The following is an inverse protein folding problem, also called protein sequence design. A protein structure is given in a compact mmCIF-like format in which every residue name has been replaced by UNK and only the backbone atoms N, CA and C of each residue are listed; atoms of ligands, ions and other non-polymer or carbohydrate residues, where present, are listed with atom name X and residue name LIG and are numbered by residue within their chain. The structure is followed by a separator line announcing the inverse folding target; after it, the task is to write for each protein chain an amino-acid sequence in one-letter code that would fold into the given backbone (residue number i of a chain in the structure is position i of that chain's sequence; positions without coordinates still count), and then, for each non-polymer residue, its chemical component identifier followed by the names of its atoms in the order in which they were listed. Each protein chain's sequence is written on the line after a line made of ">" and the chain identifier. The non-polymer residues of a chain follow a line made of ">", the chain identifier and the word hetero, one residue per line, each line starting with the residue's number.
data_IF_196676453670
#
_entry.id   IF_196676453670
#
_cell.length_a   1.000
_cell.length_b   1.000
_cell.length_c   1.000
_cell.angle_alpha   90.00
_cell.angle_beta   90.00
_cell.angle_gamma   90.00
#
_symmetry.space_group_name_H-M   'P 1'
#
loop_
_entity.id
_entity.type
_entity.pdbx_description
1 polymer ?
#
# COMPACT_ATOMS: atom_id res chain seq x y z
N UNK A 1 4.48 16.76 -4.45
CA UNK A 1 5.65 15.97 -5.14
C UNK A 1 5.86 16.94 -6.66
N UNK A 2 7.23 17.21 -6.61
CA UNK A 2 7.91 18.29 -7.72
C UNK A 2 9.06 17.25 -7.96
N UNK A 3 9.31 17.24 -9.14
CA UNK A 3 10.09 16.01 -9.32
C UNK A 3 10.89 17.85 -10.21
N UNK A 4 12.52 17.41 -9.87
CA UNK A 4 13.32 18.18 -10.75
C UNK A 4 14.74 16.89 -11.54
N UNK A 5 14.24 17.67 -12.58
CA UNK A 5 15.37 17.01 -13.69
C UNK A 5 16.71 16.79 -13.39
N UNK A 6 17.46 15.77 -13.63
CA UNK A 6 18.69 15.53 -13.88
C UNK A 6 19.68 16.94 -14.20
N UNK A 7 20.31 16.94 -13.48
CA UNK A 7 21.50 18.06 -13.64
C UNK A 7 20.97 19.83 -13.78
N UNK A 8 19.53 20.16 -12.66
CA UNK A 8 18.67 21.28 -12.65
C UNK A 8 19.58 21.00 -11.17
N UNK A 9 19.58 22.32 -10.89
CA UNK A 9 20.10 23.10 -9.60
C UNK A 9 19.10 23.04 -8.56
N UNK A 10 19.46 22.15 -7.49
CA UNK A 10 18.48 22.12 -6.18
C UNK A 10 18.25 23.19 -5.62
N UNK A 11 17.05 22.99 -5.14
CA UNK A 11 16.30 24.20 -4.22
C UNK A 11 17.53 23.97 -3.16
N UNK A 12 17.17 25.56 -2.38
CA UNK A 12 18.08 25.18 -1.29
C UNK A 12 17.53 24.68 0.00
N UNK A 13 17.85 24.20 1.06
CA UNK A 13 17.49 22.98 1.81
C UNK A 13 16.42 23.91 2.86
N UNK A 14 15.41 23.18 2.70
CA UNK A 14 14.01 23.77 3.76
C UNK A 14 14.02 22.43 4.98
N UNK A 15 13.54 23.38 5.88
CA UNK A 15 12.85 21.86 6.88
C UNK A 15 11.57 21.23 6.48
N UNK A 16 10.87 22.08 5.91
CA UNK A 16 9.51 21.43 5.00
C UNK A 16 9.93 20.48 3.82
N UNK A 17 11.07 20.01 2.99
CA UNK A 17 11.38 19.79 2.26
C UNK A 17 12.03 18.09 2.22
N UNK A 18 12.02 17.39 1.88
CA UNK A 18 12.94 15.87 1.61
C UNK A 18 13.21 15.45 0.01
N UNK A 19 14.44 15.76 0.30
CA UNK A 19 14.79 15.13 -1.18
C UNK A 19 14.55 13.65 -1.20
N UNK A 20 14.47 13.04 -2.31
CA UNK A 20 14.74 11.65 -2.83
C UNK A 20 14.71 11.51 -4.17
N UNK A 21 15.61 10.36 -4.31
CA UNK A 21 16.24 10.22 -5.20
C UNK A 21 15.01 8.89 -5.88
N UNK A 22 14.24 9.61 -7.73
CA UNK A 22 13.38 8.69 -8.10
C UNK A 22 13.96 7.14 -8.44
N UNK A 23 13.40 6.83 -8.22
CA UNK A 23 13.74 5.16 -8.83
C UNK A 23 12.52 4.89 -9.70
N UNK A 24 13.11 4.10 -10.85
CA UNK A 24 12.44 3.57 -12.28
C UNK A 24 12.33 2.17 -12.09
N UNK A 25 11.54 1.54 -12.20
CA UNK A 25 11.07 0.07 -12.08
C UNK A 25 9.65 -0.31 -12.10
N UNK A 26 9.67 -1.60 -11.71
CA UNK A 26 8.47 -2.61 -11.95
C UNK A 26 7.66 -2.43 -10.41
N UNK A 27 6.99 -1.64 -9.71
CA UNK A 27 6.14 -1.68 -8.48
C UNK A 27 5.72 -3.22 -8.67
N UNK A 28 6.44 -3.49 -7.26
CA UNK A 28 5.74 -4.92 -6.47
C UNK A 28 5.31 -4.53 -4.87
N UNK A 29 4.36 -4.86 -4.34
CA UNK A 29 3.86 -5.01 -3.22
C UNK A 29 4.15 -6.87 -2.24
N UNK A 30 4.06 -6.11 -1.51
CA UNK A 30 4.74 -7.49 -0.59
C UNK A 30 3.35 -7.57 0.81
N UNK A 31 2.72 -8.94 1.45
CA UNK A 31 2.45 -8.95 2.32
C UNK A 31 3.33 -9.75 3.28
N UNK A 32 3.79 -9.72 4.59
CA UNK A 32 4.84 -10.71 5.19
C UNK A 32 4.18 -10.78 6.63
N UNK A 33 4.39 -12.27 6.92
CA UNK A 33 3.90 -12.41 8.03
C UNK A 33 5.27 -13.12 9.28
N UNK A 34 5.12 -12.32 10.02
CA UNK A 34 6.73 -11.95 10.85
C UNK A 34 6.56 -12.32 12.58
N UNK A 35 7.24 -13.41 13.04
CA UNK A 35 7.29 -13.94 14.30
C UNK A 35 8.58 -14.04 14.72
N UNK A 36 8.88 -13.13 15.87
CA UNK A 36 10.25 -13.14 16.34
C UNK A 36 11.38 -12.46 15.74
N UNK A 37 11.43 -12.17 14.59
CA UNK A 37 12.17 -12.03 13.66
C UNK A 37 12.76 -12.29 12.26
N UNK A 38 11.66 -13.35 12.36
CA UNK A 38 11.82 -14.57 11.31
C UNK A 38 10.42 -14.46 10.24
N UNK A 39 10.73 -14.08 9.00
CA UNK A 39 9.82 -13.89 8.20
C UNK A 39 9.23 -15.69 7.79
N UNK A 40 7.68 -16.11 8.33
CA UNK A 40 6.94 -16.97 8.29
C UNK A 40 6.19 -17.27 6.56
N UNK A 41 5.90 -16.20 6.48
CA UNK A 41 4.91 -16.17 5.14
C UNK A 41 5.41 -14.70 4.07
N UNK A 42 5.23 -15.02 2.93
CA UNK A 42 5.60 -13.45 2.15
C UNK A 42 4.26 -13.71 0.99
N UNK A 43 3.04 -12.88 0.76
CA UNK A 43 2.67 -13.11 -0.38
C UNK A 43 2.89 -11.78 -1.22
N UNK A 44 3.20 -11.68 -2.71
CA UNK A 44 3.29 -10.65 -3.23
C UNK A 44 2.24 -10.48 -4.74
N UNK A 45 2.44 -9.52 -4.60
CA UNK A 45 1.17 -9.10 -5.72
C UNK A 45 1.69 -7.88 -6.60
N UNK A 46 1.12 -7.77 -7.40
CA UNK A 46 0.92 -6.13 -8.71
C UNK A 46 -0.10 -5.70 -8.22
N UNK A 47 -0.48 -4.20 -8.36
CA UNK A 47 -1.56 -3.28 -9.03
C UNK A 47 -1.94 -3.93 -10.50
N UNK A 48 -3.21 -4.47 -11.19
CA UNK A 48 -3.25 -4.12 -12.53
C UNK A 48 -4.25 -3.56 -12.59
N UNK A 49 -5.13 -2.57 -12.03
CA UNK A 49 -5.66 -1.76 -12.27
C UNK A 49 -5.64 -0.30 -10.89
N UNK A 50 -5.79 0.86 -11.21
CA UNK A 50 -5.00 2.04 -10.59
C UNK A 50 -6.21 3.35 -10.57
N UNK A 51 -6.97 2.96 -9.09
CA UNK A 51 -7.58 4.88 -9.25
C UNK A 51 -6.43 5.74 -8.41
N UNK A 52 -6.44 6.58 -9.80
CA UNK A 52 -5.07 7.92 -9.11
C UNK A 52 -3.87 7.18 -8.71
N UNK A 53 -3.38 7.18 -7.75
CA UNK A 53 -1.90 6.44 -7.50
C UNK A 53 -2.43 5.13 -6.58
N UNK A 54 -3.27 4.71 -6.30
CA UNK A 54 -4.10 3.97 -5.61
C UNK A 54 -4.27 2.23 -6.52
N UNK A 55 -3.26 1.21 -6.21
CA UNK A 55 -4.25 0.03 -6.88
C UNK A 55 -5.27 -0.56 -6.39
N UNK A 56 -6.56 -0.56 -7.51
CA UNK A 56 -7.68 -1.09 -7.14
C UNK A 56 -7.88 -2.12 -7.30
N UNK A 57 -7.00 -2.89 -8.78
CA UNK A 57 -7.20 -4.92 -9.02
C UNK A 57 -5.55 -4.84 -8.68
N UNK A 58 -5.34 -6.18 -8.42
CA UNK A 58 -4.24 -6.99 -7.82
C UNK A 58 -4.41 -7.73 -8.32
N UNK A 59 -3.05 -8.85 -8.92
CA UNK A 59 -2.66 -9.84 -9.53
C UNK A 59 -1.41 -10.59 -8.54
N UNK A 60 -1.81 -11.89 -7.89
CA UNK A 60 -0.56 -12.10 -7.06
C UNK A 60 0.96 -12.49 -8.35
N UNK A 61 1.78 -12.34 -8.13
CA UNK A 61 3.43 -12.29 -8.33
C UNK A 61 3.85 -13.22 -7.39
N UNK A 62 5.09 -13.96 -8.14
CA UNK A 62 6.06 -14.53 -7.22
C UNK A 62 6.81 -13.67 -6.72
N UNK A 63 7.39 -13.63 -5.61
CA UNK A 63 8.22 -13.53 -4.71
C UNK A 63 9.47 -13.55 -5.54
N UNK A 64 10.30 -12.66 -5.86
CA UNK A 64 11.63 -12.77 -6.17
C UNK A 64 12.66 -12.76 -5.16
N UNK A 65 13.94 -13.71 -5.40
CA UNK A 65 14.69 -13.98 -4.25
C UNK A 65 15.18 -12.81 -3.34
N UNK A 66 15.38 -11.81 -4.08
CA UNK A 66 15.80 -10.59 -3.44
C UNK A 66 15.08 -9.59 -2.86
N UNK A 67 13.75 -10.07 -2.97
CA UNK A 67 12.81 -9.15 -2.02
C UNK A 67 12.92 -10.44 -0.77
N UNK A 68 12.63 -11.04 -0.76
CA UNK A 68 12.60 -12.40 0.24
C UNK A 68 13.89 -12.07 1.31
N UNK A 69 15.11 -11.59 1.11
CA UNK A 69 16.56 -11.44 1.25
C UNK A 69 16.09 -10.48 2.15
N UNK A 70 15.85 -8.85 1.39
CA UNK A 70 15.55 -7.77 1.75
C UNK A 70 14.71 -7.59 3.16
N UNK A 71 13.43 -8.34 3.05
CA UNK A 71 12.78 -8.37 4.02
C UNK A 71 13.04 -9.02 5.13
N UNK A 72 13.92 -10.19 4.84
CA UNK A 72 14.67 -11.20 5.68
C UNK A 72 15.76 -10.29 6.73
N UNK A 73 16.14 -9.73 5.93
CA UNK A 73 17.11 -8.54 6.52
C UNK A 73 17.00 -7.62 7.90
N UNK A 74 15.79 -6.70 6.86
CA UNK A 74 14.77 -5.88 7.68
C UNK A 74 14.40 -6.16 8.87
N UNK A 75 13.65 -7.75 9.00
CA UNK A 75 13.08 -8.07 10.39
C UNK A 75 13.71 -8.51 11.55
N UNK A 76 14.97 -9.02 10.50
CA UNK A 76 16.24 -9.82 11.70
C UNK A 76 16.69 -8.38 12.42
N UNK A 77 16.86 -7.37 11.98
CA UNK A 77 17.96 -6.00 12.46
C UNK A 77 16.58 -4.91 13.65
N UNK A 78 15.12 -5.77 13.11
CA UNK A 78 14.06 -5.26 13.51
C UNK A 78 13.22 -5.67 15.09
N UNK A 79 13.44 -7.48 14.97
CA UNK A 79 13.03 -7.82 15.81
C UNK A 79 11.38 -8.16 16.35
N UNK A 80 10.77 -7.67 14.91
CA UNK A 80 9.63 -7.09 15.05
C UNK A 80 8.76 -8.39 14.75
N UNK A 81 7.18 -8.55 15.36
CA UNK A 81 6.24 -9.32 15.26
C UNK A 81 5.08 -8.99 14.83
N UNK A 82 4.68 -9.38 14.04
CA UNK A 82 2.91 -9.04 13.08
C UNK A 82 3.28 -8.93 11.75
N UNK A 83 1.94 -8.27 10.91
CA UNK A 83 1.72 -8.10 9.79
C UNK A 83 3.04 -6.62 9.12
N UNK A 84 3.71 -7.35 8.16
CA UNK A 84 4.33 -6.02 7.43
C UNK A 84 3.87 -6.15 5.73
N UNK A 85 3.46 -4.97 5.56
CA UNK A 85 3.72 -4.65 4.01
C UNK A 85 4.88 -3.85 3.50
N UNK A 86 5.19 -4.15 2.51
CA UNK A 86 6.37 -2.99 1.42
C UNK A 86 6.12 -2.89 0.46
N UNK A 87 6.13 -1.68 0.26
CA UNK A 87 6.07 -1.38 -1.21
C UNK A 87 7.57 -1.05 -1.77
N UNK A 88 7.54 -1.96 -2.99
CA UNK A 88 9.17 -1.97 -3.73
C UNK A 88 8.74 -1.42 -5.31
N UNK A 89 9.94 -0.86 -6.04
CA UNK A 89 10.36 -0.78 -7.18
C UNK A 89 10.95 -1.77 -7.34
N UNK A 90 11.08 -2.56 -8.13
CA UNK A 90 11.96 -3.42 -8.56
C UNK A 90 12.93 -2.88 -10.10
N UNK A 91 14.00 -2.35 -10.22
CA UNK A 91 14.58 -1.65 -11.37
C UNK A 91 15.07 -2.86 -11.89
N UNK A 92 15.93 -2.14 -13.61
CA UNK A 92 15.82 -2.81 -14.52
C UNK A 92 16.79 -4.30 -14.45
N UNK A 93 17.84 -4.20 -13.21
CA UNK A 93 18.57 -5.36 -12.55
C UNK A 93 17.80 -6.20 -11.75
N UNK A 94 16.93 -6.04 -11.47
CA UNK A 94 15.58 -6.82 -10.23
C UNK A 94 16.24 -6.48 -9.08
N UNK A 95 16.70 -5.58 -8.48
CA UNK A 95 17.24 -4.83 -6.99
C UNK A 95 15.73 -4.01 -6.72
N UNK A 96 15.48 -4.60 -5.66
CA UNK A 96 14.40 -4.17 -4.92
C UNK A 96 14.72 -3.11 -4.39
N UNK A 97 14.08 -1.89 -4.40
CA UNK A 97 13.69 -0.72 -3.41
C UNK A 97 12.85 -0.57 -3.13
N UNK A 98 12.86 -0.63 -1.43
CA UNK A 98 11.96 -0.31 -0.34
C UNK A 98 11.85 1.28 -0.32
N UNK A 99 10.21 1.38 -0.55
CA UNK A 99 9.46 2.32 -1.17
C UNK A 99 8.63 2.99 0.28
N UNK A 100 7.93 2.09 0.31
CA UNK A 100 6.87 2.19 2.03
C UNK A 100 7.04 0.87 2.95
N UNK A 101 7.00 0.74 4.13
CA UNK A 101 6.84 -0.59 5.24
C UNK A 101 5.58 0.25 5.85
N UNK A 102 4.71 -0.26 5.78
CA UNK A 102 3.25 -0.39 6.55
C UNK A 102 3.14 -1.77 7.29
N UNK A 103 2.91 -1.37 9.15
CA UNK A 103 3.26 -2.42 9.97
C UNK A 103 1.31 -2.94 10.26
N UNK A 104 0.77 -3.19 9.59
CA UNK A 104 -0.65 -3.32 8.82
C UNK A 104 -1.01 -4.63 7.61
N UNK A 105 -1.81 -4.99 7.68
CA UNK A 105 -2.47 -5.98 6.99
C UNK A 105 -2.87 -5.04 5.64
N UNK A 106 -2.35 -5.25 4.53
CA UNK A 106 -2.74 -5.10 3.02
C UNK A 106 -3.33 -6.06 2.05
N UNK A 107 -3.20 -5.34 0.79
CA UNK A 107 -4.60 -6.62 -0.27
C UNK A 107 -3.63 -7.79 -0.70
N UNK A 108 -1.88 -7.99 0.11
CA UNK A 108 -1.54 -9.07 -0.05
C UNK A 108 -2.67 -9.89 0.93
N UNK A 109 -3.15 -10.09 1.77
CA UNK A 109 -4.41 -10.51 2.50
C UNK A 109 -5.15 -11.52 1.61
N UNK A 110 -5.69 -11.21 0.50
CA UNK A 110 -6.46 -11.90 -0.80
C UNK A 110 -5.47 -13.01 -1.20
N UNK A 111 -4.27 -13.03 -0.83
CA UNK A 111 -3.20 -14.05 -1.68
C UNK A 111 -2.98 -15.30 -0.80
N UNK A 112 -3.07 -14.80 0.45
CA UNK A 112 -3.21 -16.10 1.66
C UNK A 112 -4.35 -16.81 2.14
N UNK A 113 -4.43 -18.16 2.63
CA UNK A 113 -5.24 -18.83 2.90
C UNK A 113 -6.35 -18.10 4.46
N UNK A 114 -6.97 -17.63 4.12
CA UNK A 114 -7.79 -17.22 5.26
C UNK A 114 -8.13 -18.11 6.58
N UNK A 115 -8.21 -19.78 6.72
CA UNK A 115 -7.96 -20.13 7.86
C UNK A 115 -6.74 -19.92 8.57
N UNK A 116 -5.61 -19.80 7.74
CA UNK A 116 -4.50 -19.90 8.22
C UNK A 116 -4.42 -18.38 8.67
N UNK A 117 -4.88 -17.21 8.09
CA UNK A 117 -4.62 -15.77 8.67
C UNK A 117 -5.11 -15.75 10.24
N UNK A 118 -6.49 -16.30 10.32
CA UNK A 118 -6.99 -16.43 11.48
C UNK A 118 -6.17 -17.01 12.50
N UNK A 119 -5.96 -18.12 12.36
CA UNK A 119 -4.35 -19.01 13.19
C UNK A 119 -3.33 -18.19 13.75
N UNK A 120 -2.56 -17.37 12.90
CA UNK A 120 -1.74 -16.41 12.62
C UNK A 120 -1.52 -15.69 13.83
N UNK A 121 -3.09 -14.61 13.60
CA UNK A 121 -3.24 -13.93 14.61
C UNK A 121 -3.45 -14.45 15.79
N UNK A 122 -4.38 -15.29 16.29
CA UNK A 122 -4.51 -15.81 17.50
C UNK A 122 -2.93 -16.85 17.70
N UNK A 123 -1.71 -16.82 17.26
CA UNK A 123 -0.86 -17.29 17.70
C UNK A 123 -1.04 -18.96 17.48
N UNK A 124 -1.46 -18.89 16.66
CA UNK A 124 -1.61 -21.04 16.69
C UNK A 124 -1.18 -21.71 15.11
N UNK A 125 -1.31 -20.78 14.28
CA UNK A 125 -0.31 -21.00 13.30
C UNK A 125 0.86 -21.64 13.42
N UNK A 126 0.63 -23.24 12.86
CA UNK A 126 2.20 -24.26 13.04
C UNK A 126 3.03 -24.30 11.69
N UNK A 127 2.18 -24.09 10.31
CA UNK A 127 2.89 -24.53 9.01
C UNK A 127 2.54 -23.01 8.54
N UNK A 128 3.71 -23.26 7.37
CA UNK A 128 3.38 -21.22 6.46
C UNK A 128 2.29 -21.92 5.82
N UNK A 129 1.24 -20.92 5.32
CA UNK A 129 0.19 -21.01 4.64
C UNK A 129 0.47 -21.35 3.16
N UNK A 130 -0.42 -21.74 2.69
CA UNK A 130 -0.66 -22.02 0.99
C UNK A 130 -0.69 -20.97 0.37
N UNK A 131 0.06 -20.13 0.13
CA UNK A 131 0.00 -18.86 -0.43
C UNK A 131 -0.84 -19.33 -1.90
N UNK A 132 -1.40 -17.93 -2.57
CA UNK A 132 -2.29 -18.25 -3.91
C UNK A 132 -1.15 -18.52 -5.17
N UNK A 133 -1.37 -19.18 -6.16
CA UNK A 133 -0.66 -19.31 -7.31
C UNK A 133 -0.92 -18.20 -8.19
N UNK A 134 0.49 -18.24 -8.84
CA UNK A 134 1.20 -16.70 -9.28
C UNK A 134 -0.23 -16.44 -10.57
N UNK A 135 -0.95 -15.16 -10.59
CA UNK A 135 -1.94 -15.41 -11.92
C UNK A 135 -3.42 -15.05 -11.03
N UNK A 136 -3.63 -14.92 -9.94
CA UNK A 136 -4.85 -15.10 -9.04
C UNK A 136 -4.87 -13.83 -9.07
N UNK A 137 -6.30 -13.16 -9.12
CA UNK A 137 -6.62 -12.13 -9.31
C UNK A 137 -7.89 -11.49 -7.97
N UNK A 138 -7.33 -9.82 -7.50
CA UNK A 138 -8.22 -9.69 -6.81
C UNK A 138 -8.95 -8.49 -6.75
N UNK A 139 -9.90 -7.31 -6.73
CA UNK A 139 -9.84 -6.07 -7.14
C UNK A 139 -11.40 -5.76 -5.57
N UNK A 140 -11.35 -4.69 -6.13
CA UNK A 140 -12.58 -3.93 -4.87
C UNK A 140 -13.39 -2.89 -6.23
N UNK A 141 -14.17 -4.02 -6.55
CA UNK A 141 -15.01 -3.70 -7.36
C UNK A 141 -15.51 -2.32 -8.09
N UNK A 142 -16.55 -1.72 -6.71
CA UNK A 142 -16.81 -0.07 -7.02
C UNK A 142 -15.15 0.41 -7.33
N UNK A 143 -14.45 0.69 -6.79
CA UNK A 143 -13.81 1.75 -7.50
C UNK A 143 -12.92 1.46 -8.96
N UNK A 144 -13.27 -0.37 -9.69
CA UNK A 144 -12.39 -0.78 -10.38
C UNK A 144 -13.71 -0.20 -11.62
N UNK A 145 -15.20 -0.11 -10.62
CA UNK A 145 -16.31 0.39 -11.80
C UNK A 145 -16.64 1.54 -12.11
N UNK A 146 -15.71 2.36 -11.01
CA UNK A 146 -16.31 4.06 -11.27
C UNK A 146 -14.72 4.37 -11.95
N UNK A 147 -13.54 3.72 -12.24
CA UNK A 147 -12.75 3.94 -12.94
C UNK A 147 -13.05 3.49 -14.65
N UNK A 148 -13.76 2.69 -15.16
CA UNK A 148 -14.69 2.22 -16.36
C UNK A 148 -15.43 3.16 -16.63
N UNK A 149 -16.06 3.80 -15.70
CA UNK A 149 -16.87 5.18 -15.87
C UNK A 149 -15.99 6.39 -16.84
N UNK A 150 -15.00 6.66 -15.43
CA UNK A 150 -13.92 7.50 -15.81
C UNK A 150 -13.58 7.49 -17.41
N UNK A 151 -13.00 5.98 -17.42
CA UNK A 151 -12.25 5.86 -18.86
C UNK A 151 -13.11 5.65 -19.76
N UNK A 152 -14.31 5.32 -19.98
CA UNK A 152 -15.76 5.89 -20.99
C UNK A 152 -15.58 7.21 -21.26
N UNK A 153 -15.92 7.97 -20.45
CA UNK A 153 -16.69 9.10 -20.59
C UNK A 153 -14.97 10.39 -21.19
N UNK A 154 -13.72 9.46 -20.88
CA UNK A 154 -13.17 10.00 -21.35
C UNK A 154 -12.25 9.04 -22.76
N UNK A 155 -12.61 8.92 -23.32
CA UNK A 155 -12.76 7.76 -24.51
C UNK A 155 -11.32 7.07 -24.65
N UNK A 156 -11.29 6.60 -23.44
CA UNK A 156 -9.81 5.82 -22.90
C UNK A 156 -9.90 4.11 -23.07
N UNK A 157 -10.37 3.66 -24.34
CA UNK A 157 -10.81 2.31 -24.77
C UNK A 157 -9.74 1.81 -24.18
N UNK A 158 -8.31 1.76 -24.74
CA UNK A 158 -7.30 0.37 -23.84
C UNK A 158 -7.49 0.00 -22.19
N UNK A 159 -8.09 1.47 -21.61
CA UNK A 159 -8.01 1.67 -20.38
C UNK A 159 -9.35 1.22 -19.98
N UNK A 160 -10.75 1.14 -20.44
CA UNK A 160 -12.10 0.62 -19.92
C UNK A 160 -11.71 -0.81 -20.52
N UNK A 161 -11.16 -1.18 -21.49
CA UNK A 161 -11.55 -2.92 -21.41
C UNK A 161 -10.85 -3.55 -20.47
N UNK A 162 -9.58 -2.71 -19.92
CA UNK A 162 -9.02 -3.32 -18.63
C UNK A 162 -9.51 -3.42 -18.09
N UNK A 163 -10.35 -2.02 -17.57
CA UNK A 163 -10.95 -2.29 -16.21
C UNK A 163 -12.55 -3.19 -16.51
N UNK A 164 -13.27 -3.53 -17.73
CA UNK A 164 -14.10 -4.72 -18.04
C UNK A 164 -13.49 -5.99 -17.29
N UNK A 165 -12.25 -6.08 -18.24
CA UNK A 165 -11.62 -7.39 -17.81
C UNK A 165 -11.28 -7.67 -16.44
N UNK A 166 -11.03 -6.64 -15.58
CA UNK A 166 -10.75 -6.63 -14.30
C UNK A 166 -12.12 -7.14 -13.20
N UNK A 167 -13.18 -6.91 -13.64
CA UNK A 167 -14.52 -6.76 -13.59
C UNK A 167 -14.91 -8.54 -13.40
N UNK A 168 -14.68 -9.03 -14.44
CA UNK A 168 -14.68 -10.58 -15.34
C UNK A 168 -14.03 -11.08 -14.69
N UNK A 169 -13.10 -11.52 -14.32
CA UNK A 169 -12.18 -12.35 -13.98
C UNK A 169 -11.21 -12.33 -13.03
N UNK A 170 -11.81 -10.96 -12.42
CA UNK A 170 -11.53 -10.66 -10.64
C UNK A 170 -12.14 -11.29 -9.63
N UNK A 171 -11.57 -11.62 -8.53
CA UNK A 171 -12.76 -12.24 -7.49
C UNK A 171 -12.91 -10.60 -6.76
N UNK A 172 -13.91 -10.21 -6.44
CA UNK A 172 -13.97 -9.04 -5.26
C UNK A 172 -13.73 -9.37 -4.14
N UNK A 173 -13.37 -8.21 -3.16
CA UNK A 173 -12.65 -8.45 -2.01
C UNK A 173 -13.10 -8.57 -0.76
N UNK A 174 -14.50 -7.73 -1.39
CA UNK A 174 -15.81 -7.97 -0.54
C UNK A 174 -17.12 -8.71 -1.05
N UNK A 175 -16.95 -9.22 -1.58
CA UNK A 175 -18.66 -9.96 -2.03
C UNK A 175 -18.04 -11.72 -1.59
N UNK A 176 -18.45 -12.19 -0.78
CA UNK A 176 -19.31 -13.25 -0.52
C UNK A 176 -20.45 -14.09 -1.26
N UNK A 177 -20.46 -15.20 -1.94
CA UNK A 177 -21.56 -16.02 -1.40
C UNK A 177 -22.43 -16.42 -0.59
N UNK A 178 -21.80 -16.12 0.53
CA UNK A 178 -21.96 -16.97 2.13
C UNK A 178 -22.67 -15.85 2.74
N UNK A 179 -22.25 -14.88 2.61
CA UNK A 179 -22.60 -13.12 3.31
C UNK A 179 -22.19 -12.41 2.60
N UNK A 180 -23.15 -11.54 1.84
CA UNK A 180 -23.21 -10.73 0.32
C UNK A 180 -23.58 -9.49 1.09
N UNK A 181 -24.11 -9.25 2.75
CA UNK A 181 -24.34 -8.00 3.19
C UNK A 181 -23.11 -7.26 3.30
N UNK A 182 -22.27 -7.28 3.73
CA UNK A 182 -21.06 -6.50 3.70
C UNK A 182 -20.87 -5.99 2.22
N UNK A 183 -20.99 -6.11 1.78
CA UNK A 183 -20.69 -5.67 -0.02
C UNK A 183 -21.81 -5.05 -0.32
N UNK A 184 -23.46 -5.13 0.17
CA UNK A 184 -24.74 -4.56 -0.34
C UNK A 184 -24.57 -2.66 0.40
N UNK A 185 -24.20 -3.47 2.09
CA UNK A 185 -23.58 -2.26 2.93
C UNK A 185 -22.84 -0.94 2.20
N UNK A 186 -21.75 -1.75 1.62
CA UNK A 186 -21.02 -0.77 1.14
C UNK A 186 -21.43 0.18 0.15
N UNK A 187 -22.52 -0.23 -0.54
CA UNK A 187 -23.19 0.58 -1.31
C UNK A 187 -24.09 2.21 -0.87
N UNK A 188 -24.91 2.11 -0.04
CA UNK A 188 -24.62 3.43 0.69
C UNK A 188 -23.84 4.14 1.65
N UNK A 189 -22.53 3.05 2.02
CA UNK A 189 -21.28 4.15 2.60
C UNK A 189 -20.72 4.83 1.55
N UNK A 190 -20.68 4.00 0.27
CA UNK A 190 -19.88 4.76 -1.03
C UNK A 190 -20.66 6.08 -1.77
N UNK A 191 -21.87 5.96 -1.08
CA UNK A 191 -22.65 7.32 -1.84
C UNK A 191 -22.80 8.59 -0.79
N UNK A 192 -22.24 7.91 0.88
CA UNK A 192 -21.61 9.20 1.19
C UNK A 192 -20.30 9.96 0.73
N UNK A 193 -19.52 9.19 0.38
CA UNK A 193 -18.23 9.45 -0.35
C UNK A 193 -18.26 9.85 -1.06
N UNK A 194 -19.29 9.82 -2.46
CA UNK A 194 -19.69 10.63 -3.21
C UNK A 194 -19.99 11.64 -3.08
N UNK A 195 -21.04 11.87 -2.51
CA UNK A 195 -22.03 12.83 -1.62
C UNK A 195 -20.82 13.98 -1.41
N UNK A 196 -20.24 13.78 -0.10
CA UNK A 196 -19.00 14.43 0.23
C UNK A 196 -17.91 14.91 -0.80
N UNK A 197 -17.34 13.92 -1.61
CA UNK A 197 -16.88 14.58 -2.54
C UNK A 197 -17.20 15.58 -3.36
N UNK A 198 -18.77 15.74 -4.14
CA UNK A 198 -19.12 16.12 -4.72
C UNK A 198 -19.70 17.88 -3.78
N UNK A 199 -19.67 17.68 -2.81
CA UNK A 199 -20.18 18.96 -1.98
C UNK A 199 -19.03 19.90 -1.43
N UNK A 200 -17.82 19.18 -1.24
CA UNK A 200 -16.83 19.42 -0.85
C UNK A 200 -15.39 19.43 -1.93
N UNK A 201 -15.71 19.46 -3.22
CA UNK A 201 -15.44 19.46 -4.59
C UNK A 201 -13.46 18.50 -3.82
N UNK A 202 -13.50 17.58 -3.59
CA UNK A 202 -12.27 16.65 -2.71
C UNK A 202 -12.56 15.43 -3.80
N UNK A 203 -10.88 14.65 -4.39
CA UNK A 203 -11.67 13.43 -4.76
C UNK A 203 -11.91 12.52 -4.21
N UNK A 204 -12.67 11.64 -4.38
CA UNK A 204 -13.54 10.46 -3.65
C UNK A 204 -12.30 9.86 -3.18
N UNK A 205 -11.53 9.66 -3.18
CA UNK A 205 -10.15 8.68 -2.16
C UNK A 205 -9.56 9.91 -1.21
N UNK A 206 -9.35 10.79 -1.17
CA UNK A 206 -9.66 12.23 0.05
C UNK A 206 -11.00 11.93 0.96
N UNK A 207 -11.82 12.35 0.70
CA UNK A 207 -13.63 12.35 1.06
C UNK A 207 -13.69 10.65 1.51
N UNK A 208 -12.89 9.40 1.39
CA UNK A 208 -13.28 8.79 1.80
C UNK A 208 -12.05 8.25 3.53
N UNK A 209 -10.82 9.53 3.36
CA UNK A 209 -10.07 9.16 4.06
C UNK A 209 -10.14 10.37 5.26
N UNK A 210 -11.37 11.07 5.38
CA UNK A 210 -11.40 12.35 6.27
C UNK A 210 -11.87 12.17 7.60
N UNK A 211 -12.40 11.13 7.68
CA UNK A 211 -12.76 10.54 9.00
C UNK A 211 -11.01 10.38 9.69
N UNK A 212 -9.76 9.19 8.75
CA UNK A 212 -8.76 8.89 9.14
C UNK A 212 -7.52 10.11 9.40
N UNK A 213 -7.57 10.54 8.23
CA UNK A 213 -6.71 12.09 8.08
C UNK A 213 -7.84 13.42 8.45
N UNK A 214 -8.14 13.71 9.88
CA UNK A 214 -9.12 14.41 9.73
C UNK A 214 -8.19 15.79 9.97
N UNK A 215 -6.66 15.48 10.16
CA UNK A 215 -5.75 16.58 10.56
C UNK A 215 -5.21 17.56 9.14
N UNK A 216 -5.82 16.91 8.44
CA UNK A 216 -5.02 17.68 6.80
C UNK A 216 -6.03 18.27 6.49
N UNK A 217 -7.21 18.53 6.54
CA UNK A 217 -8.60 18.94 5.96
C UNK A 217 -9.02 19.64 6.74
N UNK A 218 -8.87 20.44 7.75
CA UNK A 218 -9.33 21.73 8.29
C UNK A 218 -9.16 22.78 8.15
N UNK A 219 -9.71 23.66 7.25
CA UNK A 219 -9.19 24.82 6.49
C UNK A 219 -8.53 25.60 7.88
N UNK A 220 -7.58 25.99 8.31
CA UNK A 220 -7.23 27.01 8.71
C UNK A 220 -5.96 26.38 10.14
N UNK A 221 -5.61 24.85 10.14
CA UNK A 221 -4.72 24.21 10.70
C UNK A 221 -3.73 24.65 10.40
N UNK A 222 -3.16 25.73 10.78
CA UNK A 222 -1.20 25.49 10.82
C UNK A 222 -0.89 24.63 11.80
N UNK A 223 0.27 23.27 11.44
CA UNK A 223 0.78 23.13 11.87
C UNK A 223 1.84 23.70 12.60
N UNK A 224 1.45 23.47 14.23
CA UNK A 224 2.19 23.48 15.29
C UNK A 224 3.24 22.89 15.60
N UNK A 225 4.48 23.72 14.88
CA UNK A 225 5.70 23.05 15.17
C UNK A 225 5.82 22.08 16.31
N UNK A 226 6.22 20.71 16.65
CA UNK A 226 6.53 20.01 17.40
C UNK A 226 7.35 21.23 18.61
N UNK A 227 6.59 21.79 19.30
CA UNK A 227 6.99 22.19 20.59
C UNK A 227 7.41 20.95 21.10
N UNK A 228 9.24 21.08 21.93
CA UNK A 228 9.78 19.88 22.08
C UNK A 228 8.70 19.34 23.48
N UNK A 229 8.53 18.20 23.47
CA UNK A 229 7.54 17.73 24.58
C UNK A 229 8.60 17.61 25.68
N UNK A 230 8.83 18.04 26.66
CA UNK A 230 9.32 18.41 27.71
C UNK A 230 9.27 16.80 28.46
N UNK A 231 10.54 16.12 28.30
CA UNK A 231 11.26 14.83 28.86
C UNK A 231 11.77 13.72 27.74
N UNK A 232 11.98 14.00 26.74
CA UNK A 232 12.52 13.13 25.69
C UNK A 232 14.26 13.17 26.09
N UNK A 233 14.89 12.02 26.34
CA UNK A 233 16.56 12.40 26.17
C UNK A 233 17.14 12.43 24.87
N UNK A 234 17.61 13.57 25.23
CA UNK A 234 18.61 13.55 23.67
C UNK A 234 19.19 12.32 23.14
N UNK A 235 18.70 11.89 22.08
CA UNK A 235 19.65 11.00 20.96
C UNK A 235 20.92 11.41 20.87
N UNK A 236 22.32 10.99 21.62
CA UNK A 236 23.29 11.93 21.45
C UNK A 236 24.28 10.96 19.55
N UNK A 237 24.59 12.06 19.42
CA UNK A 237 25.27 11.60 17.71
C UNK A 237 25.87 10.54 18.10
N UNK A 238 26.00 9.19 17.29
CA UNK A 238 26.97 8.59 17.39
C UNK A 238 28.57 9.18 16.62
N UNK A 239 29.42 8.98 17.17
CA UNK A 239 30.55 9.99 17.18
C UNK A 239 31.09 9.02 16.09
N UNK A 240 31.68 9.91 15.35
CA UNK A 240 32.67 9.28 14.00
C UNK A 240 33.67 9.23 14.97
N UNK A 241 34.28 7.30 14.46
CA UNK A 241 35.62 6.28 14.93
C UNK A 241 35.92 6.44 13.16
N UNK A 242 36.56 7.65 13.27
CA UNK A 242 37.08 7.19 11.62
C UNK A 242 38.89 7.35 12.66
N UNK A 243 39.59 6.75 12.97
CA UNK A 243 41.26 6.59 12.83
C UNK A 243 41.85 5.84 13.49
N UNK A 244 42.30 4.87 12.99
CA UNK A 244 43.57 4.17 12.85
C UNK A 244 43.94 2.53 12.64
#
# INVERSE_FOLDING_TARGET
>A
VSFIPQGSTLPPPSSDMLLQRKVTGNHLYTLSWVQGGEVKTTASYRGSTHSGTVAVGFKSAPTPFSVKQWIQQFVADTNVTGFLSFDFILDRSGIPWGIECNPRLSSGVHFIEEAWLGAAVMGEASEPPSISAAGKRAQWSYSTLTEAYKHLFRFRIPQLMRCLRDLLISRDAVWSWRDPLPFILMTPLCWEFIWRSIRERIPIGDASQCDIAWHWFKPGFQRESPEEAPGQPAVMPRGDEREA
#
